data_IF_553417074358
#
_entry.id   IF_553417074358
#
_cell.length_a   1.000
_cell.length_b   1.000
_cell.length_c   1.000
_cell.angle_alpha   90.00
_cell.angle_beta   90.00
_cell.angle_gamma   90.00
#
_symmetry.space_group_name_H-M   'P 1'
#
loop_
_entity.id
_entity.type
_entity.pdbx_description
1 polymer ?
#
# COMPACT_ATOMS: atom_id res chain seq x y z
N UNK A 1 8.74 24.93 -48.64
CA UNK A 1 8.82 23.53 -48.08
C UNK A 1 8.49 23.18 -46.55
N UNK A 2 7.50 23.07 -45.82
CA UNK A 2 6.30 21.84 -46.36
C UNK A 2 5.18 22.62 -45.75
N UNK A 3 3.80 22.38 -46.68
CA UNK A 3 2.91 22.31 -46.75
C UNK A 3 1.90 21.53 -45.75
N UNK A 4 1.67 22.44 -43.95
CA UNK A 4 0.86 21.30 -43.51
C UNK A 4 -0.65 21.04 -44.10
N UNK A 5 -0.92 19.70 -44.38
CA UNK A 5 -1.72 19.25 -44.80
C UNK A 5 -3.05 18.87 -43.44
N UNK A 6 -4.28 19.58 -43.62
CA UNK A 6 -5.45 19.06 -42.78
C UNK A 6 -5.69 17.36 -42.52
N UNK A 7 -5.69 16.68 -41.76
CA UNK A 7 -5.93 15.62 -41.87
C UNK A 7 -7.73 14.85 -41.37
N UNK A 8 -8.65 15.28 -41.16
CA UNK A 8 -9.49 14.68 -40.87
C UNK A 8 -9.40 12.74 -41.05
N UNK A 9 -9.49 12.55 -39.90
CA UNK A 9 -9.46 10.72 -39.95
C UNK A 9 -10.96 10.61 -38.79
N UNK A 10 -11.94 10.21 -39.56
CA UNK A 10 -13.30 9.49 -38.83
C UNK A 10 -12.54 7.96 -38.75
N UNK A 11 -12.68 7.68 -37.82
CA UNK A 11 -11.87 6.51 -37.09
C UNK A 11 -12.96 5.72 -36.59
N UNK A 12 -14.10 4.91 -37.87
CA UNK A 12 -14.56 4.02 -37.87
C UNK A 12 -14.12 2.80 -36.57
N UNK A 13 -14.49 2.78 -35.62
CA UNK A 13 -13.88 1.81 -34.99
C UNK A 13 -15.31 0.68 -34.69
N UNK A 14 -15.32 -0.31 -35.60
CA UNK A 14 -16.21 -1.44 -35.79
C UNK A 14 -15.83 -1.83 -34.52
N UNK A 15 -16.52 -2.05 -33.17
CA UNK A 15 -16.42 -2.45 -32.20
C UNK A 15 -16.42 -4.22 -32.54
N UNK A 16 -15.77 -4.89 -32.72
CA UNK A 16 -15.55 -5.72 -32.14
C UNK A 16 -15.14 -6.57 -30.76
N UNK A 17 -15.81 -7.01 -29.90
CA UNK A 17 -15.44 -7.12 -28.27
C UNK A 17 -14.50 -8.03 -28.43
N UNK A 18 -13.17 -7.98 -27.92
CA UNK A 18 -12.12 -8.97 -27.35
C UNK A 18 -11.91 -8.30 -26.24
N UNK A 19 -12.20 -8.95 -25.25
CA UNK A 19 -11.74 -8.39 -23.81
C UNK A 19 -10.35 -7.92 -23.61
N UNK A 20 -10.33 -6.47 -22.98
CA UNK A 20 -9.02 -5.80 -23.10
C UNK A 20 -8.09 -6.58 -22.10
N UNK A 21 -8.37 -7.69 -21.59
CA UNK A 21 -7.61 -8.72 -20.12
C UNK A 21 -7.67 -10.21 -21.11
N UNK A 22 -6.75 -10.93 -20.87
CA UNK A 22 -6.55 -12.29 -20.39
C UNK A 22 -6.90 -12.67 -19.01
N UNK A 23 -7.93 -12.98 -18.40
CA UNK A 23 -8.41 -13.02 -17.03
C UNK A 23 -8.78 -14.52 -16.78
N UNK A 24 -8.24 -14.90 -15.49
CA UNK A 24 -8.85 -16.41 -15.00
C UNK A 24 -10.57 -15.76 -14.60
N UNK A 25 -11.28 -16.83 -13.92
CA UNK A 25 -12.36 -16.88 -14.36
C UNK A 25 -13.13 -15.99 -12.95
N UNK A 26 -12.67 -15.72 -11.98
CA UNK A 26 -12.54 -14.94 -11.19
C UNK A 26 -12.62 -13.40 -11.30
N UNK A 27 -11.74 -12.77 -12.37
CA UNK A 27 -11.97 -11.09 -12.65
C UNK A 27 -12.71 -10.91 -13.96
N UNK A 28 -13.00 -9.69 -14.39
CA UNK A 28 -13.89 -9.11 -15.32
C UNK A 28 -12.81 -8.77 -16.53
N UNK A 29 -13.06 -9.77 -17.86
CA UNK A 29 -12.24 -9.05 -18.98
C UNK A 29 -12.22 -7.75 -19.13
N UNK A 30 -13.34 -7.11 -18.74
CA UNK A 30 -13.00 -5.09 -19.45
C UNK A 30 -12.52 -4.39 -18.32
N UNK A 31 -12.52 -4.61 -17.04
CA UNK A 31 -12.02 -3.81 -16.06
C UNK A 31 -11.11 -4.05 -14.71
N UNK A 32 -10.97 -5.84 -15.46
CA UNK A 32 -10.07 -6.16 -14.02
C UNK A 32 -10.64 -6.49 -12.54
N UNK A 33 -11.76 -5.70 -11.95
CA UNK A 33 -12.33 -6.18 -11.50
C UNK A 33 -12.18 -7.50 -10.93
N UNK A 34 -12.39 -7.86 -9.51
CA UNK A 34 -13.00 -8.91 -8.75
C UNK A 34 -14.45 -9.27 -8.81
N UNK A 35 -14.84 -10.30 -10.03
CA UNK A 35 -16.52 -10.87 -9.67
C UNK A 35 -16.74 -11.76 -9.10
N UNK A 36 -18.08 -10.75 -8.10
CA UNK A 36 -18.40 -11.59 -7.15
C UNK A 36 -19.89 -12.29 -7.43
N UNK A 37 -19.55 -14.03 -7.14
CA UNK A 37 -19.93 -14.92 -7.60
C UNK A 37 -21.77 -15.01 -6.41
N UNK A 38 -23.07 -15.09 -7.19
CA UNK A 38 -23.91 -14.91 -6.23
C UNK A 38 -24.34 -16.07 -6.70
N UNK A 39 -24.68 -17.08 -5.34
CA UNK A 39 -25.21 -18.50 -5.94
C UNK A 39 -26.99 -18.59 -6.23
N UNK A 40 -26.64 -19.41 -7.44
CA UNK A 40 -27.34 -19.93 -8.25
C UNK A 40 -27.66 -19.10 -9.38
N UNK A 41 -26.96 -18.22 -9.32
CA UNK A 41 -26.81 -17.58 -11.22
C UNK A 41 -25.91 -18.59 -12.35
N UNK A 42 -26.73 -17.36 -13.47
CA UNK A 42 -26.05 -18.10 -14.91
C UNK A 42 -25.14 -17.60 -15.23
N UNK A 43 -24.85 -16.08 -14.70
CA UNK A 43 -23.94 -15.11 -14.87
C UNK A 43 -23.63 -13.94 -13.79
N UNK A 44 -22.58 -13.55 -13.96
CA UNK A 44 -21.83 -12.46 -13.35
C UNK A 44 -21.99 -11.23 -13.82
N UNK A 45 -22.48 -10.22 -13.07
CA UNK A 45 -22.18 -8.78 -13.14
C UNK A 45 -21.51 -8.29 -12.38
N UNK A 46 -20.73 -7.78 -13.02
CA UNK A 46 -19.25 -6.75 -12.80
C UNK A 46 -20.06 -5.55 -12.16
N UNK A 47 -20.01 -5.18 -10.94
CA UNK A 47 -19.93 -3.84 -9.99
C UNK A 47 -19.70 -2.72 -10.45
N UNK A 48 -18.11 -2.74 -11.04
CA UNK A 48 -17.32 -1.83 -11.34
C UNK A 48 -17.78 -1.14 -13.14
N UNK A 49 -17.50 -1.95 -13.77
CA UNK A 49 -18.14 -1.61 -15.44
C UNK A 49 -19.54 -1.67 -15.79
N UNK A 50 -19.82 -2.61 -15.16
CA UNK A 50 -21.96 -3.18 -15.42
C UNK A 50 -21.53 -4.53 -16.67
N UNK A 51 -20.54 -4.96 -17.15
CA UNK A 51 -20.06 -6.16 -18.33
C UNK A 51 -20.82 -7.79 -17.37
N UNK A 52 -21.35 -7.91 -18.26
CA UNK A 52 -22.20 -9.51 -17.71
C UNK A 52 -21.34 -10.67 -18.51
N UNK A 53 -20.21 -11.75 -17.43
CA UNK A 53 -19.93 -12.62 -17.97
C UNK A 53 -20.83 -13.77 -17.87
N UNK A 54 -20.47 -14.89 -18.37
CA UNK A 54 -20.85 -16.18 -18.17
C UNK A 54 -20.69 -16.86 -17.09
N UNK A 55 -20.89 -18.07 -16.63
CA UNK A 55 -20.53 -18.67 -16.02
C UNK A 55 -19.68 -19.80 -15.73
N UNK A 56 -20.35 -20.23 -17.12
CA UNK A 56 -19.90 -21.48 -17.91
C UNK A 56 -18.06 -21.23 -17.81
N UNK A 57 -17.58 -20.74 -17.94
CA UNK A 57 -15.71 -20.45 -18.21
C UNK A 57 -15.59 -20.45 -16.43
N UNK A 58 -15.97 -20.17 -15.87
CA UNK A 58 -15.56 -20.06 -13.87
C UNK A 58 -16.19 -21.40 -13.23
N UNK A 59 -17.27 -22.09 -13.80
CA UNK A 59 -18.00 -23.41 -12.96
C UNK A 59 -16.47 -24.67 -13.24
N UNK A 60 -16.50 -25.26 -12.27
CA UNK A 60 -15.69 -26.52 -11.87
C UNK A 60 -14.12 -25.99 -12.68
N UNK A 61 -14.11 -24.90 -11.96
CA UNK A 61 -12.70 -24.48 -11.35
C UNK A 61 -12.77 -24.49 -10.15
N UNK A 62 -11.34 -25.24 -9.46
CA UNK A 62 -11.26 -25.39 -8.41
C UNK A 62 -9.90 -24.48 -7.23
N UNK A 63 -10.20 -23.71 -6.34
CA UNK A 63 -8.99 -23.06 -5.70
C UNK A 63 -8.95 -23.65 -4.40
N UNK A 64 -7.23 -24.42 -4.11
CA UNK A 64 -7.23 -25.04 -2.91
C UNK A 64 -6.33 -23.39 -2.27
N UNK A 65 -6.50 -23.37 -0.79
CA UNK A 65 -5.31 -22.47 -0.64
C UNK A 65 -5.45 -22.97 1.13
N UNK A 66 -3.86 -22.84 1.47
CA UNK A 66 -3.73 -22.76 2.98
C UNK A 66 -3.52 -22.25 3.53
N UNK A 67 -4.73 -21.61 4.92
CA UNK A 67 -4.31 -20.48 5.51
C UNK A 67 -3.52 -20.93 6.99
N UNK A 68 -2.52 -20.79 7.03
CA UNK A 68 -1.27 -20.72 8.06
C UNK A 68 -1.41 -19.86 9.09
N UNK A 69 -2.62 -20.36 10.14
CA UNK A 69 -2.62 -19.51 11.63
C UNK A 69 -1.85 -18.82 12.49
N UNK A 70 -1.51 -17.98 12.96
CA UNK A 70 -0.34 -18.31 14.03
C UNK A 70 -0.85 -18.39 15.41
N UNK A 71 -0.47 -19.54 15.72
CA UNK A 71 -0.83 -20.27 17.30
C UNK A 71 -1.14 -18.91 18.57
N UNK A 72 -2.09 -19.05 18.82
CA UNK A 72 -2.69 -18.11 20.09
C UNK A 72 -1.42 -17.86 21.36
N UNK A 73 -0.56 -19.25 21.34
CA UNK A 73 0.12 -19.29 22.00
C UNK A 73 1.81 -18.02 21.81
N UNK A 74 1.99 -17.76 20.53
CA UNK A 74 2.62 -16.52 19.88
C UNK A 74 1.93 -15.44 20.40
N UNK A 75 1.12 -14.70 20.37
CA UNK A 75 0.77 -13.55 20.88
C UNK A 75 0.72 -13.44 22.70
N UNK A 76 0.76 -14.31 22.99
CA UNK A 76 1.17 -14.37 24.75
C UNK A 76 2.59 -14.09 24.82
N UNK A 77 3.26 -15.21 24.05
CA UNK A 77 4.66 -14.92 23.93
C UNK A 77 5.29 -13.16 23.38
N UNK A 78 4.64 -13.27 22.78
CA UNK A 78 4.23 -11.86 22.48
C UNK A 78 4.38 -10.36 23.37
N UNK A 79 2.81 -10.71 23.92
CA UNK A 79 2.95 -9.80 25.14
C UNK A 79 3.59 -10.12 26.47
N UNK A 80 4.59 -11.00 26.28
CA UNK A 80 5.32 -11.12 27.55
C UNK A 80 6.57 -10.42 27.67
N UNK A 81 7.70 -10.61 26.02
CA UNK A 81 8.31 -9.92 25.45
C UNK A 81 8.40 -8.38 24.93
N UNK A 82 6.93 -7.68 24.76
CA UNK A 82 6.68 -6.47 24.79
C UNK A 82 7.17 -5.78 26.26
N UNK A 83 6.83 -6.19 27.65
CA UNK A 83 7.32 -5.80 28.96
C UNK A 83 8.69 -6.27 28.43
N UNK A 84 9.04 -6.80 28.48
CA UNK A 84 10.72 -6.76 28.40
C UNK A 84 11.44 -5.65 27.41
N UNK A 85 10.98 -5.98 26.83
CA UNK A 85 11.50 -4.73 25.29
C UNK A 85 11.62 -3.38 25.85
N UNK A 86 10.27 -3.31 26.26
CA UNK A 86 10.13 -1.78 27.15
C UNK A 86 10.82 -1.00 28.25
N UNK A 87 11.19 -2.26 28.74
CA UNK A 87 12.29 -2.42 29.74
C UNK A 87 13.55 -1.96 29.08
N UNK A 88 13.98 -2.56 28.15
CA UNK A 88 15.31 -2.34 26.65
C UNK A 88 15.32 -1.10 26.60
N UNK A 89 14.26 -0.40 25.71
CA UNK A 89 14.32 1.02 25.30
C UNK A 89 14.11 2.11 25.99
N UNK A 90 14.12 2.09 27.35
CA UNK A 90 13.89 3.30 28.22
C UNK A 90 15.54 3.61 28.26
N UNK A 91 16.62 2.78 27.59
CA UNK A 91 18.19 2.63 28.40
C UNK A 91 18.96 3.24 26.38
N UNK A 92 18.07 2.63 25.62
CA UNK A 92 18.65 2.75 24.10
C UNK A 92 17.78 4.09 23.41
N UNK A 93 17.10 4.85 24.27
CA UNK A 93 15.71 5.53 23.15
C UNK A 93 16.64 6.54 22.31
N UNK A 94 17.51 6.79 22.56
CA UNK A 94 18.52 8.02 22.15
C UNK A 94 18.99 7.27 20.48
N UNK A 95 17.88 7.64 19.20
CA UNK A 95 18.33 7.16 18.15
C UNK A 95 20.11 8.11 17.83
N UNK A 96 20.23 7.95 16.39
CA UNK A 96 21.72 8.44 16.24
C UNK A 96 22.05 10.42 16.50
N UNK A 97 22.82 10.46 16.83
CA UNK A 97 22.89 12.01 17.81
C UNK A 97 23.24 12.59 16.31
N UNK A 98 22.57 13.86 16.19
CA UNK A 98 23.07 15.21 15.51
C UNK A 98 23.85 16.47 16.69
N UNK A 99 25.06 16.83 16.30
CA UNK A 99 25.79 16.98 17.64
C UNK A 99 25.17 19.21 17.03
N UNK A 100 25.19 19.07 15.76
CA UNK A 100 24.92 21.00 15.49
C UNK A 100 23.89 21.25 15.31
N UNK A 101 22.54 20.38 15.38
CA UNK A 101 20.90 20.42 16.17
C UNK A 101 20.98 21.41 17.37
N UNK A 102 19.98 22.09 17.61
CA UNK A 102 19.63 23.21 18.95
C UNK A 102 18.33 22.63 18.77
N UNK A 103 18.28 22.44 20.21
CA UNK A 103 16.60 22.22 20.33
C UNK A 103 16.13 23.48 20.29
N UNK A 104 14.75 24.28 19.73
CA UNK A 104 14.19 25.29 19.36
C UNK A 104 13.48 25.47 20.56
N UNK A 105 13.67 24.96 22.15
CA UNK A 105 12.59 24.76 22.94
C UNK A 105 13.13 25.01 24.11
N UNK A 106 14.41 24.55 24.16
CA UNK A 106 15.43 24.90 25.23
C UNK A 106 16.95 25.41 25.27
N UNK A 107 17.31 25.61 23.69
CA UNK A 107 18.47 25.95 23.29
C UNK A 107 19.67 24.74 23.51
N UNK A 108 19.06 23.43 24.04
CA UNK A 108 20.31 22.45 23.77
C UNK A 108 21.02 22.07 22.39
N UNK A 109 21.96 21.89 22.56
CA UNK A 109 22.54 21.67 20.94
C UNK A 109 23.37 20.35 21.22
N UNK A 110 22.62 19.68 20.52
CA UNK A 110 22.77 18.05 20.34
C UNK A 110 21.73 17.70 20.39
N UNK A 111 21.07 16.94 18.98
CA UNK A 111 19.88 16.24 19.41
C UNK A 111 19.56 14.83 18.88
N UNK A 112 19.34 13.50 19.61
CA UNK A 112 18.79 12.69 18.51
C UNK A 112 18.00 12.65 17.46
N UNK A 113 18.26 11.92 16.29
CA UNK A 113 17.33 11.88 15.53
C UNK A 113 16.65 10.47 14.80
N UNK A 114 15.96 9.96 14.17
CA UNK A 114 15.69 8.94 13.59
C UNK A 114 14.52 9.49 12.60
N UNK A 115 15.42 8.79 11.15
CA UNK A 115 14.61 8.56 10.03
C UNK A 115 13.64 7.82 9.75
N UNK A 116 12.11 8.34 9.32
CA UNK A 116 11.03 7.10 8.73
C UNK A 116 10.69 7.85 7.36
N UNK A 117 10.27 6.92 6.27
CA UNK A 117 9.37 7.76 5.40
C UNK A 117 8.08 7.48 5.60
N UNK A 118 7.41 8.26 5.56
CA UNK A 118 5.96 8.68 5.50
C UNK A 118 5.01 8.80 4.48
N UNK A 119 5.92 9.20 3.27
CA UNK A 119 5.19 9.46 2.05
C UNK A 119 5.83 8.56 1.02
N UNK A 120 5.35 8.64 -0.39
CA UNK A 120 5.72 8.32 -1.66
C UNK A 120 7.31 8.36 -1.76
N UNK A 121 7.55 7.76 -2.70
CA UNK A 121 9.27 7.11 -3.01
C UNK A 121 9.95 8.08 -3.49
N UNK A 122 9.18 8.95 -4.32
CA UNK A 122 9.33 10.30 -4.77
C UNK A 122 9.55 11.69 -3.63
N UNK A 123 9.31 11.26 -2.59
CA UNK A 123 9.49 12.08 -1.60
C UNK A 123 10.84 12.44 -0.70
N UNK A 124 10.94 13.21 0.02
CA UNK A 124 12.27 12.95 0.94
C UNK A 124 11.86 12.03 2.27
N UNK A 125 12.75 11.97 2.77
CA UNK A 125 12.40 11.03 4.18
C UNK A 125 12.24 11.99 4.88
N UNK A 126 11.15 11.66 6.53
CA UNK A 126 11.06 12.08 7.18
C UNK A 126 12.20 12.55 8.85
N UNK A 127 12.58 13.81 8.64
CA UNK A 127 13.00 13.66 10.03
C UNK A 127 12.35 13.78 11.62
N UNK A 128 12.86 12.74 12.45
CA UNK A 128 12.32 13.32 13.51
C UNK A 128 13.26 13.25 14.94
N UNK A 129 13.23 14.44 15.55
CA UNK A 129 14.43 14.86 16.19
C UNK A 129 13.93 15.06 17.90
N UNK A 130 14.64 14.81 18.37
CA UNK A 130 14.12 14.09 19.93
C UNK A 130 15.32 15.01 20.84
N UNK A 131 15.13 16.21 21.99
CA UNK A 131 15.78 16.82 22.76
C UNK A 131 16.47 15.74 23.84
N UNK A 132 17.64 15.74 24.40
CA UNK A 132 17.57 14.45 25.55
C UNK A 132 17.54 15.12 26.54
N UNK A 133 17.78 16.89 26.72
CA UNK A 133 17.35 17.22 27.63
C UNK A 133 15.87 17.77 28.33
N UNK A 134 15.05 18.26 27.47
CA UNK A 134 13.72 18.69 27.61
C UNK A 134 12.71 17.65 27.03
N UNK A 135 13.40 17.00 26.53
CA UNK A 135 12.21 15.83 26.26
C UNK A 135 11.08 16.25 24.62
N UNK A 136 11.78 17.44 23.92
CA UNK A 136 10.74 18.03 23.32
C UNK A 136 11.06 17.23 21.72
N UNK A 137 9.99 16.79 21.08
CA UNK A 137 10.32 16.04 19.96
C UNK A 137 10.30 17.28 18.68
N UNK A 138 10.78 17.10 17.44
CA UNK A 138 10.59 18.19 16.53
C UNK A 138 10.26 17.40 15.28
N UNK A 139 9.74 17.75 14.02
CA UNK A 139 9.41 17.14 12.82
C UNK A 139 10.22 17.85 11.53
N UNK A 140 11.02 17.39 10.98
CA UNK A 140 11.21 17.70 9.53
C UNK A 140 10.80 16.99 8.75
N UNK A 141 10.74 17.44 7.20
CA UNK A 141 10.37 17.04 6.16
C UNK A 141 11.37 17.80 4.94
N UNK A 142 12.44 16.59 4.05
CA UNK A 142 13.49 16.71 3.83
C UNK A 142 12.90 16.59 2.12
#
# INVERSE_FOLDING_TARGET
MKTQMRGTQIYNHNKRNMSTFECEGDFCPECGSILKLEANSVSVKCLMCGHTSSLKNIIGVQSSYTIELTPASYYDYLKKNKKDQKKRRKDESAGQMDKDRECGKCGHQGMSYTTMQLRSADEGQTVFYFCPKCKNREVENS
#
